data_IF_249311881815
#
_entry.id   IF_249311881815
#
_cell.length_a   1.000
_cell.length_b   1.000
_cell.length_c   1.000
_cell.angle_alpha   90.00
_cell.angle_beta   90.00
_cell.angle_gamma   90.00
#
_symmetry.space_group_name_H-M   'P 1'
#
loop_
_entity.id
_entity.type
_entity.pdbx_description
1 polymer ?
#
# COMPACT_ATOMS: atom_id res chain seq x y z
N UNK A 1 -22.81 -24.65 8.76
CA UNK A 1 -22.82 -23.49 8.19
C UNK A 1 -22.43 -21.95 9.25
N UNK A 2 -21.60 -21.46 8.66
CA UNK A 2 -20.97 -20.59 9.30
C UNK A 2 -22.29 -19.27 9.28
N UNK A 3 -22.85 -18.72 9.89
CA UNK A 3 -23.72 -17.43 10.19
C UNK A 3 -22.81 -16.44 9.31
N UNK A 4 -23.19 -15.89 7.93
CA UNK A 4 -22.75 -14.32 7.73
C UNK A 4 -23.16 -13.80 8.49
N UNK A 5 -22.17 -12.73 9.49
CA UNK A 5 -22.86 -11.52 9.95
C UNK A 5 -23.35 -10.39 9.46
N UNK A 6 -24.57 -10.23 9.18
CA UNK A 6 -25.21 -8.90 8.48
C UNK A 6 -24.74 -7.83 9.58
N UNK A 7 -23.97 -7.15 9.13
CA UNK A 7 -23.72 -5.29 9.80
C UNK A 7 -24.89 -4.31 9.44
N UNK A 8 -24.99 -3.63 10.22
CA UNK A 8 -26.20 -2.39 9.83
C UNK A 8 -25.26 -1.67 9.36
N UNK A 9 -25.47 -0.35 8.85
CA UNK A 9 -25.09 0.70 8.75
C UNK A 9 -24.06 1.54 9.51
N UNK A 10 -24.36 1.96 10.42
CA UNK A 10 -23.88 2.26 11.78
C UNK A 10 -22.49 0.80 12.04
N UNK A 11 -22.91 -0.18 12.05
CA UNK A 11 -21.64 -1.30 12.34
C UNK A 11 -20.46 -0.99 11.15
N UNK A 12 -20.79 -0.57 9.84
CA UNK A 12 -20.19 -0.99 8.82
C UNK A 12 -19.15 0.54 8.86
N UNK A 13 -19.98 1.89 9.00
CA UNK A 13 -19.17 2.77 9.30
C UNK A 13 -17.80 2.71 10.79
N UNK A 14 -18.56 1.95 11.76
CA UNK A 14 -17.32 1.83 12.69
C UNK A 14 -16.47 1.09 12.32
N UNK A 15 -16.54 -0.29 11.18
CA UNK A 15 -15.63 -0.78 10.79
C UNK A 15 -14.43 -0.05 9.99
N UNK A 16 -15.20 0.57 8.99
CA UNK A 16 -14.57 1.57 8.41
C UNK A 16 -13.29 3.07 8.96
N UNK A 17 -13.96 3.14 10.21
CA UNK A 17 -13.62 4.21 11.15
C UNK A 17 -11.82 3.36 11.86
N UNK A 18 -12.04 1.86 12.32
CA UNK A 18 -11.13 0.64 12.82
C UNK A 18 -10.34 0.72 11.82
N UNK A 19 -10.44 0.23 10.63
CA UNK A 19 -9.80 0.35 9.51
C UNK A 19 -8.85 1.15 8.93
N UNK A 20 -9.64 2.32 9.15
CA UNK A 20 -8.78 3.78 8.61
C UNK A 20 -7.61 3.96 10.05
N UNK A 21 -7.77 3.81 11.41
CA UNK A 21 -7.43 4.52 12.86
C UNK A 21 -6.12 2.93 12.63
N UNK A 22 -6.55 2.10 12.00
CA UNK A 22 -5.43 0.84 12.68
C UNK A 22 -4.59 1.12 10.82
N UNK A 23 -4.57 1.85 10.46
CA UNK A 23 -3.80 1.73 8.52
C UNK A 23 -3.27 3.15 9.36
N UNK A 24 -3.89 4.36 10.19
CA UNK A 24 -2.90 5.70 10.32
C UNK A 24 -2.65 5.63 11.41
N UNK A 25 -2.67 5.30 12.68
CA UNK A 25 -1.78 5.15 13.90
C UNK A 25 -0.54 4.17 14.41
N UNK A 26 0.45 4.59 14.28
CA UNK A 26 1.59 4.32 14.63
C UNK A 26 1.71 2.61 15.03
N UNK A 27 2.00 1.38 15.02
CA UNK A 27 2.45 0.42 15.68
C UNK A 27 0.61 -0.04 16.10
N UNK A 28 -0.64 0.44 15.53
CA UNK A 28 -1.74 -0.08 15.42
C UNK A 28 -2.19 -1.68 14.72
N UNK A 29 -1.42 -1.71 13.30
CA UNK A 29 -1.62 -2.56 12.64
C UNK A 29 -0.92 -3.69 12.64
N UNK A 30 -1.07 -5.21 12.78
CA UNK A 30 -0.63 -6.62 12.81
C UNK A 30 -0.05 -7.35 11.42
N UNK A 31 1.01 -7.48 11.51
CA UNK A 31 1.39 -8.61 10.25
C UNK A 31 0.95 -9.93 11.17
N UNK A 32 0.72 -10.43 9.57
CA UNK A 32 0.32 -12.05 9.70
C UNK A 32 1.68 -13.08 9.61
N UNK A 33 2.50 -12.13 8.43
CA UNK A 33 3.77 -12.69 8.45
C UNK A 33 5.27 -11.98 8.84
N UNK A 34 5.63 -12.94 9.42
CA UNK A 34 7.61 -12.82 9.89
C UNK A 34 8.20 -11.35 8.36
N UNK A 35 8.57 -9.82 9.54
CA UNK A 35 9.62 -9.23 8.24
C UNK A 35 10.36 -10.15 7.50
N UNK A 36 10.67 -10.30 6.53
CA UNK A 36 11.86 -10.74 5.49
C UNK A 36 13.16 -10.45 5.83
N UNK A 37 13.33 -8.54 6.66
CA UNK A 37 14.35 -8.60 7.68
C UNK A 37 15.33 -8.87 8.21
N UNK A 38 13.72 -10.28 9.27
CA UNK A 38 14.50 -11.09 10.39
C UNK A 38 15.72 -11.53 10.23
N UNK A 39 15.95 -12.07 8.74
CA UNK A 39 17.09 -13.05 8.18
C UNK A 39 18.17 -12.00 7.84
N UNK A 40 18.23 -10.80 7.90
CA UNK A 40 19.23 -10.18 7.64
C UNK A 40 20.02 -9.89 8.65
N UNK A 41 21.55 -9.59 8.47
CA UNK A 41 22.39 -9.16 9.41
C UNK A 41 21.87 -7.72 9.71
N UNK A 42 22.42 -7.07 10.71
CA UNK A 42 21.82 -5.58 11.07
C UNK A 42 23.55 -4.67 10.99
N UNK A 43 23.56 -3.65 9.62
CA UNK A 43 24.58 -3.40 9.16
C UNK A 43 24.58 -2.09 9.56
N UNK A 44 25.86 -1.18 10.56
CA UNK A 44 25.80 -0.05 10.42
C UNK A 44 26.06 0.91 8.84
N UNK A 45 24.65 1.63 8.68
CA UNK A 45 25.68 2.51 7.76
C UNK A 45 26.07 3.85 7.91
N UNK A 46 26.29 4.81 7.14
CA UNK A 46 26.49 5.90 7.37
C UNK A 46 25.12 6.92 7.84
N UNK A 47 25.51 8.25 8.76
CA UNK A 47 24.20 8.82 9.14
C UNK A 47 23.49 9.56 7.60
N UNK A 48 24.24 9.72 6.71
CA UNK A 48 23.24 9.71 5.53
C UNK A 48 22.66 8.94 4.69
N UNK A 49 23.19 7.80 4.73
CA UNK A 49 22.73 6.60 4.44
C UNK A 49 21.41 5.79 4.95
N UNK A 50 21.68 5.91 6.42
CA UNK A 50 20.06 6.08 7.03
C UNK A 50 18.86 6.58 6.75
N UNK A 51 19.42 8.10 6.87
CA UNK A 51 18.17 9.31 6.50
C UNK A 51 18.14 8.91 5.74
N UNK A 52 18.91 8.68 4.05
CA UNK A 52 17.66 8.18 2.71
C UNK A 52 17.23 6.77 2.68
N UNK A 53 17.56 6.23 3.39
CA UNK A 53 17.26 4.57 3.06
C UNK A 53 15.36 5.09 4.55
N UNK A 54 15.38 6.13 5.14
CA UNK A 54 14.61 6.15 5.65
C UNK A 54 13.19 6.76 4.79
N UNK A 55 14.02 7.95 3.94
CA UNK A 55 13.20 8.82 3.45
C UNK A 55 12.64 7.56 1.96
N UNK A 56 12.88 6.46 2.03
CA UNK A 56 12.43 5.52 0.97
C UNK A 56 11.90 4.93 1.46
N UNK A 57 12.32 3.95 2.35
CA UNK A 57 11.56 3.33 3.68
C UNK A 57 9.47 4.10 3.79
N UNK A 58 9.76 5.69 4.15
CA UNK A 58 8.52 6.15 4.30
C UNK A 58 7.55 6.70 2.85
N UNK A 59 8.09 6.63 2.12
CA UNK A 59 7.23 6.42 0.58
C UNK A 59 6.71 5.36 0.43
N UNK A 60 7.95 4.36 0.36
CA UNK A 60 6.38 3.07 0.47
C UNK A 60 5.71 2.90 1.79
N UNK A 61 6.05 2.97 2.63
CA UNK A 61 5.01 2.72 3.84
C UNK A 61 3.65 3.75 3.24
N UNK A 62 3.81 5.53 3.06
CA UNK A 62 2.95 5.76 2.29
C UNK A 62 2.40 5.41 0.88
N UNK A 63 3.44 4.50 0.53
CA UNK A 63 2.37 3.60 -0.55
C UNK A 63 1.12 2.59 -0.28
N UNK A 64 1.49 2.25 0.46
CA UNK A 64 1.08 0.93 1.49
C UNK A 64 -0.70 2.25 2.43
N UNK A 65 -0.15 3.05 2.49
CA UNK A 65 -1.41 3.75 3.71
C UNK A 65 -2.47 4.23 2.30
N UNK A 66 -2.06 4.33 1.09
CA UNK A 66 -2.82 4.67 0.27
C UNK A 66 -3.18 3.43 -0.51
N UNK A 67 -3.03 2.59 -0.58
CA UNK A 67 -3.20 1.15 -0.83
C UNK A 67 -4.41 0.75 -0.12
N UNK A 68 -4.46 0.65 1.55
CA UNK A 68 -5.23 0.18 2.09
C UNK A 68 -6.33 1.31 1.71
N UNK A 69 -5.91 2.38 1.75
CA UNK A 69 -7.26 3.66 1.66
C UNK A 69 -8.19 3.08 0.90
N UNK A 70 -7.77 3.09 -0.85
CA UNK A 70 -8.09 2.95 -2.15
C UNK A 70 -8.92 1.46 -2.23
N UNK A 71 -8.64 0.37 -1.52
CA UNK A 71 -9.12 -0.63 -1.23
C UNK A 71 -10.25 -0.80 -0.77
N UNK A 72 -10.12 0.00 0.41
CA UNK A 72 -11.57 0.04 1.29
C UNK A 72 -12.56 0.89 0.96
N UNK A 73 -11.91 2.42 0.01
CA UNK A 73 -13.10 3.12 -0.92
C UNK A 73 -13.98 2.04 -1.88
N UNK A 74 -13.41 1.76 -2.69
CA UNK A 74 -13.35 0.61 -3.54
C UNK A 74 -14.62 -0.55 -3.03
N UNK A 75 -13.74 -1.18 -2.15
CA UNK A 75 -14.89 -2.09 -2.04
C UNK A 75 -16.29 -1.42 -1.10
N UNK A 76 -16.40 -0.45 0.02
CA UNK A 76 -17.28 0.21 -0.29
C UNK A 76 -18.59 0.54 -0.87
N UNK A 77 -18.47 0.45 -2.68
CA UNK A 77 -18.67 1.19 -3.55
C UNK A 77 -18.80 -0.01 -4.88
N UNK A 78 -18.32 -0.95 -4.54
CA UNK A 78 -17.97 -2.10 -5.51
C UNK A 78 -19.72 -3.01 -5.42
N UNK A 79 -19.80 -2.84 -7.09
CA UNK A 79 -21.39 -3.29 -7.49
C UNK A 79 -21.51 -4.26 -6.74
N UNK A 80 -20.60 -5.90 -7.51
CA UNK A 80 -20.63 -6.91 -7.02
C UNK A 80 -19.92 -7.52 -5.83
N UNK A 81 -20.31 -8.36 -5.12
CA UNK A 81 -20.12 -8.91 -3.85
C UNK A 81 -18.45 -9.93 -4.41
N UNK A 82 -18.09 -10.05 -4.86
CA UNK A 82 -16.60 -10.96 -5.43
C UNK A 82 -15.60 -9.96 -5.32
N UNK A 83 -15.98 -9.06 -6.01
CA UNK A 83 -15.10 -7.97 -6.21
C UNK A 83 -15.24 -6.74 -5.13
N UNK A 84 -16.16 -6.65 -4.25
CA UNK A 84 -15.91 -6.18 -2.59
C UNK A 84 -14.56 -7.37 -1.85
N UNK A 85 -15.38 -8.63 -2.01
CA UNK A 85 -14.23 -9.66 -1.46
C UNK A 85 -12.77 -10.03 -1.93
N UNK A 86 -12.57 -9.34 -2.98
CA UNK A 86 -11.28 -9.00 -3.56
C UNK A 86 -10.34 -8.33 -3.16
N UNK A 87 -11.28 -6.88 -3.12
CA UNK A 87 -10.75 -5.83 -2.35
C UNK A 87 -10.34 -5.22 -0.65
N UNK A 88 -11.21 -6.34 -0.16
CA UNK A 88 -11.02 -6.44 1.04
C UNK A 88 -9.89 -7.72 1.17
N UNK A 89 -9.59 -8.63 0.67
CA UNK A 89 -8.84 -9.60 0.81
C UNK A 89 -6.85 -9.04 0.36
N UNK A 90 -7.19 -7.89 -0.41
CA UNK A 90 -6.04 -7.46 -1.06
C UNK A 90 -5.82 -6.44 0.28
N UNK A 91 -6.83 -5.81 0.72
CA UNK A 91 -6.23 -4.89 2.12
C UNK A 91 -5.28 -5.86 3.07
N UNK A 92 -6.00 -7.18 3.27
CA UNK A 92 -5.50 -7.48 4.34
C UNK A 92 -4.40 -8.37 3.82
N UNK A 93 -3.99 -8.49 2.98
CA UNK A 93 -2.68 -9.29 2.00
C UNK A 93 -1.51 -7.75 2.23
N UNK A 94 -1.89 -6.65 2.41
CA UNK A 94 -1.01 -5.68 2.11
C UNK A 94 -0.91 -4.92 3.44
N UNK A 95 -1.48 -5.69 5.00
CA UNK A 95 -1.16 -5.47 5.96
C UNK A 95 0.53 -5.32 6.16
N UNK A 96 0.91 -6.85 5.93
CA UNK A 96 2.00 -7.34 6.15
C UNK A 96 3.12 -6.30 5.50
N UNK A 97 2.95 -5.95 4.33
CA UNK A 97 3.58 -4.76 3.74
C UNK A 97 3.94 -3.72 4.32
N UNK A 98 2.80 -3.03 4.76
CA UNK A 98 2.48 -1.59 5.63
C UNK A 98 3.49 -1.38 6.95
N UNK A 99 3.20 -2.55 7.66
CA UNK A 99 3.78 -2.98 9.20
C UNK A 99 5.44 -3.42 8.84
N UNK A 100 5.89 -3.94 8.11
CA UNK A 100 7.27 -4.75 7.50
C UNK A 100 8.05 -2.79 7.61
N UNK A 101 7.14 -2.11 6.60
CA UNK A 101 7.98 -0.87 6.47
C UNK A 101 7.82 -0.02 7.45
N UNK A 102 6.62 0.03 8.55
CA UNK A 102 7.19 0.99 9.73
C UNK A 102 7.25 0.31 10.38
N UNK A 103 8.24 -0.84 10.61
CA UNK A 103 8.97 -1.46 11.41
C UNK A 103 10.21 -1.05 11.11
N UNK A 104 10.98 -0.94 9.57
CA UNK A 104 12.23 -0.63 9.54
C UNK A 104 12.56 0.53 9.43
N UNK A 105 11.59 1.77 9.20
CA UNK A 105 11.60 3.08 9.32
C UNK A 105 12.06 3.39 11.20
N UNK A 106 11.22 2.65 11.59
CA UNK A 106 11.85 2.93 13.22
C UNK A 106 13.03 2.49 13.85
N UNK A 107 13.24 1.16 12.90
CA UNK A 107 14.82 0.42 13.15
C UNK A 107 15.98 1.53 12.18
N UNK A 108 15.56 2.30 11.86
CA UNK A 108 16.47 3.25 11.14
C UNK A 108 16.46 4.78 12.12
N UNK A 109 15.58 5.03 12.97
CA UNK A 109 15.87 5.98 14.44
C UNK A 109 14.50 6.95 13.83
N UNK A 110 13.73 6.66 12.88
CA UNK A 110 13.04 7.68 11.92
C UNK A 110 11.99 7.54 12.30
N UNK A 111 10.15 7.90 11.44
CA UNK A 111 8.93 7.73 11.60
C UNK A 111 8.33 7.77 10.53
N UNK A 112 6.95 7.28 10.24
CA UNK A 112 6.16 7.42 9.36
C UNK A 112 5.86 8.53 8.99
N UNK A 113 5.14 9.30 7.72
CA UNK A 113 4.78 10.44 7.19
C UNK A 113 3.31 10.90 7.73
N UNK A 114 4.05 12.04 8.32
CA UNK A 114 2.90 12.52 8.93
C UNK A 114 1.61 13.32 7.93
N UNK A 115 1.73 13.40 7.09
CA UNK A 115 0.96 13.53 5.77
C UNK A 115 -0.22 12.26 5.55
N UNK A 116 0.27 11.24 5.91
CA UNK A 116 -0.18 10.21 5.62
C UNK A 116 -2.08 9.93 6.08
N UNK A 117 -2.51 10.93 7.03
CA UNK A 117 -4.14 11.03 7.10
C UNK A 117 -5.02 12.09 5.39
N UNK A 118 -3.75 12.39 5.24
CA UNK A 118 -4.28 13.65 4.05
C UNK A 118 -4.36 12.35 2.64
N UNK A 119 -3.33 11.96 2.36
CA UNK A 119 -2.98 10.78 1.38
C UNK A 119 -3.93 9.74 1.52
N UNK A 120 -4.09 9.29 2.35
CA UNK A 120 -5.31 8.07 2.92
C UNK A 120 -6.83 8.84 2.41
N UNK A 121 -6.80 9.94 2.97
CA UNK A 121 -8.52 10.23 2.72
C UNK A 121 -8.93 10.97 0.97
N UNK A 122 -7.77 11.15 0.79
CA UNK A 122 -7.51 11.27 -1.11
C UNK A 122 -7.65 9.59 -1.67
N UNK A 123 -7.24 9.15 -1.33
CA UNK A 123 -7.01 7.79 -1.56
C UNK A 123 -7.84 6.60 -1.68
N UNK A 124 -9.00 6.84 -0.51
CA UNK A 124 -9.86 6.41 0.21
C UNK A 124 -10.94 6.87 -0.72
N UNK A 125 -11.18 8.55 -1.21
CA UNK A 125 -12.01 9.21 -2.02
C UNK A 125 -11.98 8.52 -3.57
N UNK A 126 -10.67 8.14 -4.31
CA UNK A 126 -10.33 7.61 -5.71
C UNK A 126 -11.17 6.48 -5.20
N UNK A 127 -10.90 5.77 -4.90
CA UNK A 127 -11.27 4.44 -4.36
C UNK A 127 -12.99 4.50 -4.40
N UNK A 128 -13.28 4.94 -3.68
CA UNK A 128 -14.71 5.17 -3.76
C UNK A 128 -15.28 5.65 -5.16
N UNK A 129 -14.87 6.30 -6.02
CA UNK A 129 -15.26 7.06 -6.99
C UNK A 129 -14.91 5.85 -8.03
N UNK A 130 -14.47 4.94 -8.22
CA UNK A 130 -13.64 4.01 -9.15
C UNK A 130 -14.61 2.96 -8.94
N UNK A 131 -15.08 2.43 -7.69
CA UNK A 131 -15.79 1.43 -7.21
C UNK A 131 -17.29 1.92 -7.70
N UNK A 132 -18.00 3.36 -7.73
CA UNK A 132 -19.09 3.59 -8.41
C UNK A 132 -19.22 3.59 -9.66
N UNK A 133 -18.38 4.09 -10.09
CA UNK A 133 -18.12 4.02 -11.80
C UNK A 133 -18.51 2.38 -12.37
N UNK A 134 -17.61 1.36 -12.11
CA UNK A 134 -17.89 0.21 -12.31
C UNK A 134 -16.44 -0.62 -11.68
N UNK A 135 -17.10 -1.61 -11.63
CA UNK A 135 -15.87 -3.26 -10.65
C UNK A 135 -14.65 -3.33 -11.70
N UNK A 136 -15.12 -3.27 -13.15
CA UNK A 136 -14.16 -3.53 -13.99
C UNK A 136 -12.95 -2.12 -13.98
N UNK A 137 -13.46 -0.94 -13.68
CA UNK A 137 -12.68 0.69 -13.79
C UNK A 137 -11.78 0.22 -12.27
N UNK A 138 -12.40 -0.23 -11.55
CA UNK A 138 -12.29 -0.35 -10.25
C UNK A 138 -11.08 -1.65 -9.58
N UNK A 139 -11.37 -2.95 -10.02
CA UNK A 139 -10.28 -3.48 -10.59
C UNK A 139 -9.01 -2.99 -11.61
N UNK A 140 -9.23 -2.31 -12.72
CA UNK A 140 -8.13 -1.75 -13.67
C UNK A 140 -7.53 -0.90 -12.86
N UNK A 141 -8.03 -0.24 -11.44
CA UNK A 141 -7.26 1.14 -11.26
C UNK A 141 -6.16 0.05 -10.30
N UNK A 142 -6.40 -1.21 -9.57
CA UNK A 142 -5.86 -1.54 -8.66
C UNK A 142 -4.50 -1.86 -9.81
N UNK A 143 -4.88 -2.86 -11.00
CA UNK A 143 -3.74 -2.95 -11.89
C UNK A 143 -2.76 -2.19 -12.16
N UNK A 144 -3.28 -0.76 -12.38
CA UNK A 144 -2.60 0.18 -12.71
C UNK A 144 -1.66 0.81 -11.84
N UNK A 145 -2.45 0.69 -10.63
CA UNK A 145 -1.11 0.93 -9.09
C UNK A 145 -0.40 -0.05 -9.18
N UNK A 146 -0.73 -0.79 -8.81
CA UNK A 146 0.53 -2.19 -8.63
C UNK A 146 2.00 -2.04 -9.35
N UNK A 147 1.13 -1.89 -10.91
CA UNK A 147 2.07 -1.77 -12.11
C UNK A 147 2.93 -0.12 -11.51
N UNK A 148 2.79 0.62 -11.43
CA UNK A 148 3.35 1.72 -10.56
C UNK A 148 4.33 1.40 -9.78
N UNK A 149 3.49 0.91 -8.67
CA UNK A 149 4.42 0.30 -7.63
C UNK A 149 5.16 -0.63 -7.36
N UNK A 150 5.32 -1.44 -8.77
CA UNK A 150 6.50 -2.15 -8.95
C UNK A 150 7.73 -1.20 -9.38
N UNK A 151 7.54 -0.28 -10.34
CA UNK A 151 8.25 0.18 -10.78
C UNK A 151 9.01 1.20 -9.99
N UNK A 152 8.60 2.08 -8.42
CA UNK A 152 8.63 2.08 -7.90
C UNK A 152 9.72 1.66 -6.93
N UNK A 153 9.20 0.36 -6.35
CA UNK A 153 10.25 -0.54 -5.84
C UNK A 153 11.22 -1.04 -6.51
N UNK A 154 11.74 -1.43 -7.75
CA UNK A 154 12.81 -0.98 -8.41
C UNK A 154 13.75 -0.35 -8.34
N UNK A 155 12.86 0.96 -8.44
CA UNK A 155 13.77 2.04 -8.43
C UNK A 155 14.20 2.21 -7.16
N UNK A 156 13.86 2.10 -6.16
CA UNK A 156 13.77 2.09 -4.31
C UNK A 156 15.50 1.20 -4.44
N UNK A 157 15.35 -0.10 -4.99
CA UNK A 157 16.01 -1.47 -4.77
C UNK A 157 17.46 -0.63 -5.33
N UNK A 158 17.38 0.15 -6.37
CA UNK A 158 18.70 0.54 -7.40
C UNK A 158 19.33 1.45 -6.08
N UNK A 159 18.89 2.49 -5.60
CA UNK A 159 19.36 3.26 -4.54
C UNK A 159 19.40 2.84 -2.93
N UNK A 160 19.02 1.80 -2.74
CA UNK A 160 19.50 1.45 -1.39
C UNK A 160 20.96 0.87 -1.10
N UNK A 161 21.69 1.43 0.02
CA UNK A 161 23.24 0.78 -0.09
C UNK A 161 23.18 -0.48 -0.46
N UNK A 162 24.72 -0.83 -0.65
CA UNK A 162 24.39 -2.34 -0.23
C UNK A 162 24.57 -2.98 0.58
N UNK A 163 25.10 -2.20 1.52
CA UNK A 163 24.69 -2.91 2.96
C UNK A 163 23.57 -3.24 3.50
N UNK A 164 23.06 -2.60 2.71
CA UNK A 164 21.41 -2.33 3.77
C UNK A 164 20.56 -3.49 3.12
N UNK A 165 20.92 -4.76 3.43
CA UNK A 165 20.39 -6.75 3.41
C UNK A 165 19.00 -6.15 3.60
N UNK A 166 18.51 -5.58 5.16
CA UNK A 166 17.27 -5.40 5.53
C UNK A 166 15.88 -4.86 4.67
N UNK A 167 15.93 -3.82 4.40
CA UNK A 167 15.30 -3.12 3.44
C UNK A 167 15.36 -3.50 2.01
N UNK A 168 16.28 -4.38 1.18
CA UNK A 168 16.20 -4.98 0.45
C UNK A 168 15.64 -6.13 0.31
N UNK A 169 15.87 -6.85 1.36
CA UNK A 169 14.83 -8.05 1.59
C UNK A 169 13.23 -8.05 1.90
N UNK A 170 13.00 -6.77 2.49
CA UNK A 170 11.75 -6.17 2.18
C UNK A 170 10.63 -5.68 1.03
N UNK A 171 11.67 -4.85 0.44
CA UNK A 171 11.61 -5.03 -1.19
C UNK A 171 11.37 -5.75 -1.97
N UNK A 172 12.29 -6.58 -1.92
CA UNK A 172 12.19 -7.97 -2.84
C UNK A 172 11.10 -8.55 -2.51
N UNK A 173 10.63 -8.77 -1.58
CA UNK A 173 9.15 -9.45 -1.09
C UNK A 173 7.84 -8.87 -1.61
N UNK A 174 7.96 -7.43 -1.20
CA UNK A 174 7.10 -6.64 -1.76
C UNK A 174 6.57 -6.63 -3.10
N UNK A 175 8.14 -6.52 -3.80
CA UNK A 175 7.94 -6.19 -5.56
C UNK A 175 7.08 -7.78 -5.94
N UNK A 176 7.52 -8.96 -5.42
CA UNK A 176 7.05 -9.93 -5.81
C UNK A 176 5.81 -10.46 -5.96
N UNK A 177 5.25 -9.72 -4.44
CA UNK A 177 3.93 -10.08 -4.08
C UNK A 177 2.91 -8.65 -4.96
N UNK A 178 3.34 -7.72 -5.42
CA UNK A 178 2.55 -6.58 -6.20
C UNK A 178 2.39 -7.63 -7.54
N UNK A 179 3.44 -7.72 -8.07
CA UNK A 179 3.69 -8.00 -9.12
C UNK A 179 2.45 -9.57 -9.37
N UNK A 180 2.16 -10.11 -8.71
CA UNK A 180 1.14 -10.98 -8.40
C UNK A 180 -0.41 -10.35 -8.32
N UNK A 181 -0.62 -9.06 -7.73
CA UNK A 181 -1.65 -8.57 -7.21
C UNK A 181 -2.08 -7.86 -8.66
N UNK A 182 -1.50 -7.24 -9.39
CA UNK A 182 -1.37 -6.71 -10.94
C UNK A 182 -1.57 -7.56 -11.66
N UNK A 183 -1.24 -9.61 -12.11
CA UNK A 183 -1.78 -9.94 -12.41
C UNK A 183 -3.31 -9.97 -12.36
N UNK A 184 -3.50 -10.55 -11.34
CA UNK A 184 -4.56 -11.20 -10.49
C UNK A 184 -5.74 -9.87 -10.54
N UNK A 185 -5.65 -8.76 -10.68
CA UNK A 185 -7.01 -8.03 -10.72
C UNK A 185 -7.28 -7.67 -12.54
N UNK A 186 -5.99 -8.02 -13.17
CA UNK A 186 -6.80 -8.33 -14.63
C UNK A 186 -7.41 -9.67 -14.97
N UNK A 187 -6.83 -10.61 -14.23
CA UNK A 187 -7.86 -12.01 -14.68
C UNK A 187 -9.13 -11.84 -13.67
N UNK A 188 -9.21 -11.04 -13.13
CA UNK A 188 -10.44 -10.98 -12.52
C UNK A 188 -11.21 -10.21 -13.47
N UNK A 189 -11.00 -9.47 -14.56
CA UNK A 189 -11.60 -8.73 -15.11
C UNK A 189 -11.28 -6.91 -15.40
N UNK A 190 -10.13 -6.80 -14.86
CA UNK A 190 -9.73 -5.48 -14.49
C UNK A 190 -9.47 -4.78 -15.88
N UNK A 191 -9.79 -3.71 -16.45
CA UNK A 191 -9.95 -2.98 -17.51
C UNK A 191 -8.64 -2.36 -17.56
N UNK A 192 -7.60 -2.65 -18.47
CA UNK A 192 -6.59 -2.44 -19.12
C UNK A 192 -6.66 -0.46 -19.38
N UNK A 193 -5.87 0.13 -18.37
CA UNK A 193 -5.75 1.17 -18.56
C UNK A 193 -4.81 1.99 -20.08
N UNK A 194 -5.16 2.36 -20.88
CA UNK A 194 -3.80 3.21 -21.56
C UNK A 194 -3.11 3.96 -21.09
N UNK A 195 -1.66 4.11 -21.68
CA UNK A 195 -0.89 4.65 -21.31
C UNK A 195 -0.68 6.36 -20.58
N UNK A 196 -1.49 7.08 -21.44
CA UNK A 196 -1.92 8.53 -21.20
C UNK A 196 -2.70 8.76 -19.74
N UNK A 197 -3.57 7.35 -19.61
CA UNK A 197 -3.86 7.63 -17.74
C UNK A 197 -3.46 6.97 -17.23
N UNK A 198 -2.32 5.67 -17.15
CA UNK A 198 -1.23 5.60 -16.66
C UNK A 198 -0.34 6.71 -16.28
N UNK A 199 0.56 7.11 -17.06
CA UNK A 199 1.34 8.76 -17.04
C UNK A 199 0.76 9.67 -16.23
N UNK A 200 -0.90 9.73 -15.90
CA UNK A 200 -1.56 10.76 -14.96
C UNK A 200 -1.31 10.48 -13.68
N UNK A 201 -1.46 8.89 -13.23
CA UNK A 201 -1.38 8.83 -12.55
C UNK A 201 0.04 8.86 -11.81
N UNK A 202 1.37 8.04 -12.44
CA UNK A 202 2.58 8.68 -12.23
C UNK A 202 2.90 10.24 -11.84
N UNK A 203 2.47 11.05 -12.39
CA UNK A 203 3.07 12.85 -11.89
C UNK A 203 2.22 13.28 -10.59
N UNK A 204 0.92 12.66 -10.30
CA UNK A 204 0.09 12.39 -8.85
C UNK A 204 1.08 11.85 -8.27
N UNK A 205 1.80 10.81 -8.06
CA UNK A 205 2.64 9.76 -7.30
C UNK A 205 3.68 10.81 -7.07
N UNK A 206 4.48 11.25 -8.02
CA UNK A 206 5.60 12.31 -7.81
C UNK A 206 5.41 13.49 -6.76
N UNK A 207 4.33 13.70 -6.29
CA UNK A 207 3.86 14.56 -5.71
C UNK A 207 3.96 14.37 -4.08
N UNK A 208 3.58 13.27 -3.79
CA UNK A 208 3.34 12.30 -3.14
C UNK A 208 4.87 11.90 -2.55
N UNK A 209 5.48 11.49 -3.40
CA UNK A 209 7.01 10.63 -2.93
C UNK A 209 8.18 11.60 -2.81
N UNK A 210 7.85 12.69 -3.49
CA UNK A 210 8.69 14.30 -3.08
C UNK A 210 8.35 14.36 -1.70
N UNK A 211 7.20 14.74 -0.97
CA UNK A 211 6.88 15.48 -0.11
C UNK A 211 7.11 14.29 1.35
N UNK A 212 6.96 13.32 0.75
CA UNK A 212 7.22 11.91 1.72
C UNK A 212 8.54 11.69 2.28
N UNK A 213 9.31 11.62 1.07
CA UNK A 213 10.64 11.93 1.37
C UNK A 213 11.06 12.25 2.87
N UNK A 214 10.68 13.73 2.61
CA UNK A 214 11.06 14.66 4.23
C UNK A 214 10.32 14.29 5.10
N UNK A 215 9.24 14.12 5.33
CA UNK A 215 8.33 14.80 5.99
C UNK A 215 7.02 13.45 6.38
#
# INVERSE_FOLDING_TARGET
MATERQYSPLDRLLLQADSAMRTLLPSSAHSQRPSPAVVQPEHKMSEADTRHVAGLMRINHTGEVCAQALYQGQALTAKLPKVRKAMERAAEEEIDHLVWCEQRIHQLGSHTSVLNPLFYSLSFGMGAVAGVISDRVSLGFVAATEDQVCKHLAEHLEQLPTEDGKSRAILQQMLSDEEHHAESALEAGGFRFPAPVKFGMSVLAKVMTKSTYRI
#
